data_IF_160330913216
#
_entry.id   IF_160330913216
#
_cell.length_a   1.000
_cell.length_b   1.000
_cell.length_c   1.000
_cell.angle_alpha   90.00
_cell.angle_beta   90.00
_cell.angle_gamma   90.00
#
_symmetry.space_group_name_H-M   'P 1'
#
loop_
_entity.id
_entity.type
_entity.pdbx_description
1 polymer ?
#
# COMPACT_ATOMS: atom_id res chain seq x y z
N UNK A 1 0.04 11.33 3.83
CA UNK A 1 -0.06 10.20 2.90
C UNK A 1 -0.50 10.42 1.81
N UNK A 2 0.28 9.99 0.63
CA UNK A 2 -0.32 10.46 -0.81
C UNK A 2 -0.16 8.91 -1.09
N UNK A 3 -1.37 8.58 -1.91
CA UNK A 3 -1.27 7.70 -3.19
C UNK A 3 -1.62 8.08 -4.32
N UNK A 4 -0.96 7.12 -5.43
CA UNK A 4 -1.15 7.47 -6.69
C UNK A 4 -1.11 6.52 -7.98
N UNK A 5 -1.58 6.09 -8.60
CA UNK A 5 -1.28 5.55 -9.98
C UNK A 5 -0.76 6.39 -10.88
N UNK A 6 -0.32 5.53 -11.92
CA UNK A 6 -0.19 6.26 -13.30
C UNK A 6 -1.40 6.88 -13.93
N UNK A 7 -2.44 6.63 -13.78
CA UNK A 7 -3.88 7.48 -14.21
C UNK A 7 -4.28 7.95 -13.36
N UNK A 8 -3.87 8.11 -11.85
CA UNK A 8 -5.10 8.58 -10.97
C UNK A 8 -4.36 9.31 -9.76
N UNK A 9 -4.35 10.40 -9.50
CA UNK A 9 -3.92 10.79 -8.24
C UNK A 9 -4.76 10.65 -6.97
N UNK A 10 -4.89 10.44 -6.10
CA UNK A 10 -6.23 10.16 -4.94
C UNK A 10 -5.57 11.11 -3.95
N UNK A 11 -4.69 11.94 -4.13
CA UNK A 11 -4.18 13.42 -3.58
C UNK A 11 -4.04 13.19 -2.06
N UNK A 12 -3.20 14.02 -0.90
CA UNK A 12 -2.63 13.59 0.19
C UNK A 12 -3.97 14.08 1.21
N UNK A 13 -3.55 12.67 2.18
CA UNK A 13 -4.82 12.51 3.27
C UNK A 13 -3.62 12.31 4.66
N UNK A 14 -4.05 13.32 5.36
CA UNK A 14 -3.25 12.87 7.02
C UNK A 14 -4.51 12.60 8.07
N UNK A 15 -2.88 11.12 8.36
CA UNK A 15 -3.86 10.13 9.42
C UNK A 15 -3.35 10.20 10.28
N UNK A 16 -3.96 10.49 11.39
CA UNK A 16 -4.02 10.41 12.91
C UNK A 16 -2.66 9.28 13.19
N UNK A 17 -2.20 9.37 14.47
CA UNK A 17 -1.63 7.78 14.88
C UNK A 17 -2.69 6.92 15.09
N UNK A 18 -2.21 5.47 14.67
CA UNK A 18 -3.30 4.42 14.59
C UNK A 18 -4.49 4.20 13.85
N UNK A 19 -4.67 5.57 12.77
CA UNK A 19 -5.91 6.05 11.90
C UNK A 19 -5.23 4.96 10.63
N UNK A 20 -6.22 5.10 10.30
CA UNK A 20 -6.92 4.05 8.33
C UNK A 20 -6.97 5.01 7.52
N UNK A 21 -6.41 4.54 6.36
CA UNK A 21 -7.11 5.32 4.59
C UNK A 21 -7.22 3.98 3.58
N UNK A 22 -8.49 4.03 3.74
CA UNK A 22 -8.78 3.12 2.15
C UNK A 22 -9.30 3.57 1.36
N UNK A 23 -9.37 3.02 0.14
CA UNK A 23 -9.48 3.17 -1.39
C UNK A 23 -9.84 2.33 -2.12
N UNK A 24 -11.02 2.40 -3.27
CA UNK A 24 -11.04 1.35 -3.87
C UNK A 24 -11.20 1.86 -5.20
N UNK A 25 -10.42 0.80 -5.96
CA UNK A 25 -10.01 1.00 -7.27
C UNK A 25 -10.47 -0.85 -8.06
N UNK A 26 -10.28 -0.35 -9.53
CA UNK A 26 -10.86 -1.79 -10.33
C UNK A 26 -9.79 -1.90 -11.21
N UNK A 27 -8.80 -3.55 -11.21
CA UNK A 27 -7.68 -3.18 -11.87
C UNK A 27 -7.69 -3.24 -13.49
N UNK A 28 -6.99 -2.52 -14.37
CA UNK A 28 -7.31 -2.69 -15.67
C UNK A 28 -6.92 -4.26 -16.50
N UNK A 29 -7.84 -3.95 -17.44
CA UNK A 29 -7.93 -5.61 -17.97
C UNK A 29 -6.36 -5.88 -18.35
N UNK A 30 -5.26 -4.73 -18.71
CA UNK A 30 -4.39 -5.12 -19.26
C UNK A 30 -3.50 -6.01 -18.41
N UNK A 31 -3.83 -6.26 -16.78
CA UNK A 31 -2.83 -6.40 -15.78
C UNK A 31 -1.53 -5.27 -15.25
N UNK A 32 -1.97 -3.84 -15.65
CA UNK A 32 -1.03 -3.30 -15.42
C UNK A 32 -1.26 -2.44 -14.36
N UNK A 33 -2.15 -2.43 -13.44
CA UNK A 33 -2.79 -1.68 -12.64
C UNK A 33 -1.72 -1.90 -11.48
N UNK A 34 -1.22 -0.33 -10.61
CA UNK A 34 0.15 -0.12 -9.83
C UNK A 34 -0.36 0.69 -9.16
N UNK A 35 -0.75 0.99 -7.70
CA UNK A 35 -0.43 2.28 -7.19
C UNK A 35 0.68 1.86 -5.91
N UNK A 36 1.06 3.54 -5.39
CA UNK A 36 1.99 3.56 -5.11
C UNK A 36 1.81 4.70 -3.65
N UNK A 37 2.07 4.23 -2.61
CA UNK A 37 1.83 5.38 -1.97
C UNK A 37 3.57 6.12 -1.11
N UNK A 38 3.01 7.67 -0.64
CA UNK A 38 4.33 8.20 0.28
C UNK A 38 3.73 8.42 1.32
N UNK A 39 4.92 8.36 2.64
CA UNK A 39 4.55 8.16 3.51
C UNK A 39 5.52 8.86 4.65
N UNK A 40 5.05 10.34 5.25
CA UNK A 40 5.87 11.50 5.76
C UNK A 40 4.94 11.21 7.16
N UNK A 41 6.09 11.01 8.58
CA UNK A 41 5.78 11.62 9.87
C UNK A 41 7.16 11.78 10.16
N UNK A 42 6.91 12.90 11.35
CA UNK A 42 8.35 13.48 11.72
C UNK A 42 9.46 13.79 10.49
N UNK A 43 10.75 13.27 10.98
CA UNK A 43 11.42 13.93 9.73
C UNK A 43 11.60 12.37 8.59
N UNK A 44 10.76 11.69 8.67
CA UNK A 44 10.56 9.98 7.87
C UNK A 44 10.30 10.45 6.85
N UNK A 45 10.45 9.94 5.55
CA UNK A 45 9.79 9.52 4.17
C UNK A 45 9.96 8.26 3.91
N UNK A 46 9.24 7.92 3.35
CA UNK A 46 9.22 6.51 2.87
C UNK A 46 8.05 6.50 1.86
N UNK A 47 8.43 5.24 0.49
CA UNK A 47 7.21 4.97 -0.34
C UNK A 47 7.27 3.55 -0.69
N UNK A 48 6.18 3.44 -0.79
CA UNK A 48 6.18 1.91 -1.01
C UNK A 48 4.71 1.36 -2.37
N UNK A 49 4.66 0.67 -3.21
CA UNK A 49 3.80 0.22 -3.87
C UNK A 49 2.81 -0.79 -3.27
N UNK A 50 1.68 0.02 -2.74
CA UNK A 50 0.71 -0.50 -1.98
C UNK A 50 -0.02 -1.81 -3.02
N UNK A 51 0.10 -1.49 -4.22
CA UNK A 51 -0.91 -2.71 -5.21
C UNK A 51 0.04 -2.67 -6.34
N UNK A 52 0.70 -3.65 -6.62
CA UNK A 52 1.11 -4.04 -8.07
C UNK A 52 0.37 -5.04 -8.32
N UNK A 53 -0.46 -4.88 -9.71
CA UNK A 53 -1.58 -6.30 -10.09
C UNK A 53 -1.02 -7.67 -10.25
N UNK A 54 0.21 -7.68 -10.75
CA UNK A 54 0.73 -9.09 -10.75
C UNK A 54 1.07 -10.05 -9.62
N UNK A 55 1.60 -9.12 -8.50
CA UNK A 55 1.84 -9.70 -7.57
C UNK A 55 0.84 -9.49 -6.25
N UNK A 56 -0.40 -8.88 -5.92
CA UNK A 56 -1.57 -8.97 -5.49
C UNK A 56 -2.88 -9.04 -5.46
N UNK A 57 -3.08 -9.78 -6.93
CA UNK A 57 -4.34 -9.59 -8.08
C UNK A 57 -4.84 -11.41 -7.20
N UNK A 58 -4.20 -12.42 -6.69
CA UNK A 58 -4.51 -13.46 -6.05
C UNK A 58 -4.40 -13.09 -4.86
N UNK A 59 -3.63 -12.69 -3.95
CA UNK A 59 -2.97 -12.50 -2.93
C UNK A 59 -4.30 -11.89 -1.98
N UNK A 60 -5.08 -11.07 -2.12
CA UNK A 60 -6.06 -9.79 -1.71
C UNK A 60 -7.52 -9.84 -2.77
N UNK A 61 -8.45 -9.74 -2.16
CA UNK A 61 -9.53 -8.39 -2.51
C UNK A 61 -9.42 -7.44 -1.90
N UNK A 62 -9.16 -7.73 -0.20
CA UNK A 62 -9.17 -6.73 0.46
C UNK A 62 -7.44 -6.33 0.95
N UNK A 63 -6.67 -5.50 0.50
CA UNK A 63 -5.03 -5.56 0.24
C UNK A 63 -5.21 -4.31 1.66
N UNK A 64 -5.29 -5.11 2.94
CA UNK A 64 -4.61 -4.76 4.22
C UNK A 64 -3.22 -4.96 4.31
N UNK A 65 -2.62 -3.32 4.96
CA UNK A 65 -1.46 -2.94 5.41
C UNK A 65 -1.22 -2.59 6.69
N UNK A 66 -0.57 -2.92 7.72
CA UNK A 66 0.36 -2.13 8.54
C UNK A 66 1.34 -1.35 8.34
N UNK A 67 1.49 -0.53 8.29
CA UNK A 67 2.87 0.41 8.16
C UNK A 67 3.58 0.46 9.60
N UNK A 68 4.96 0.20 9.62
CA UNK A 68 6.34 0.08 10.32
C UNK A 68 7.01 0.95 10.05
N UNK A 69 7.73 1.91 10.76
CA UNK A 69 8.84 1.84 10.50
C UNK A 69 9.81 1.53 9.74
N UNK A 70 10.30 -0.12 10.02
CA UNK A 70 10.68 -0.70 9.54
C UNK A 70 10.21 -1.41 7.84
N UNK A 71 9.02 -0.64 7.49
CA UNK A 71 8.50 -1.58 6.75
C UNK A 71 7.00 -1.94 6.42
N UNK A 72 6.57 -1.98 5.26
CA UNK A 72 4.90 -2.30 5.65
C UNK A 72 4.66 -3.46 5.74
N UNK A 73 3.85 -4.38 6.48
CA UNK A 73 3.40 -5.68 6.68
C UNK A 73 1.80 -6.30 5.96
N UNK A 74 1.65 -6.52 5.10
CA UNK A 74 -0.02 -7.20 4.34
C UNK A 74 -0.53 -8.31 5.46
N UNK A 75 -1.67 -8.16 5.85
CA UNK A 75 -2.59 -9.19 6.41
C UNK A 75 -2.91 -10.48 5.25
N UNK A 76 -1.89 -11.94 5.59
CA UNK A 76 -2.04 -12.93 5.03
C UNK A 76 -3.36 -13.56 5.13
N UNK A 77 -4.24 -13.77 4.23
CA UNK A 77 -5.45 -14.85 4.30
C UNK A 77 -5.01 -16.23 4.71
N UNK A 78 -4.04 -16.55 4.57
CA UNK A 78 -4.11 -17.91 4.70
C UNK A 78 -3.67 -18.26 5.85
N UNK A 79 -2.92 -17.48 6.63
CA UNK A 79 -2.64 -18.14 8.07
C UNK A 79 -3.07 -16.86 8.91
N UNK A 80 -3.93 -15.66 8.62
CA UNK A 80 -4.71 -14.59 9.73
C UNK A 80 -3.42 -14.00 10.28
N UNK A 81 -2.32 -13.55 10.05
CA UNK A 81 -1.52 -12.53 10.64
C UNK A 81 -1.10 -11.46 9.56
N UNK A 82 0.06 -10.83 10.39
CA UNK A 82 0.35 -9.57 9.16
C UNK A 82 1.96 -9.52 9.14
N UNK A 83 1.88 -11.18 8.43
CA UNK A 83 3.53 -12.13 8.40
C UNK A 83 4.38 -12.14 6.70
N UNK A 84 3.42 -11.33 5.84
CA UNK A 84 3.99 -10.42 4.39
C UNK A 84 4.51 -9.53 4.24
N UNK A 85 5.51 -9.46 4.87
CA UNK A 85 6.38 -8.21 5.44
C UNK A 85 7.38 -7.54 4.04
N UNK A 86 7.31 -6.36 3.89
CA UNK A 86 8.34 -6.20 2.65
C UNK A 86 9.53 -5.06 3.24
N UNK A 87 9.97 -4.50 2.60
CA UNK A 87 10.92 -3.51 2.95
C UNK A 87 10.55 -2.11 2.31
N UNK A 88 10.37 -0.86 2.77
CA UNK A 88 10.86 0.05 1.85
C UNK A 88 10.78 -0.06 0.44
N UNK A 89 10.99 0.92 -0.53
CA UNK A 89 11.12 0.73 -1.93
C UNK A 89 12.34 1.93 -1.72
N UNK A 90 13.20 1.45 -2.53
CA UNK A 90 15.07 2.02 -2.50
C UNK A 90 14.64 3.60 -3.51
N UNK A 91 15.21 5.00 -3.16
CA UNK A 91 14.44 5.89 -3.69
C UNK A 91 15.76 6.11 -4.75
#
# INVERSE_FOLDING_TARGET
>A
MHCKSKNDDLGAHAIPDKGSYAFTFRPNILGTTQFWCSFAWGSEFHYFDIYIHKRDDWLCNYCLWIIKPTGPCMWNYDTNAWDICSKWNES
#
